data_IF_209970506518
#
_entry.id   IF_209970506518
#
_cell.length_a   1.000
_cell.length_b   1.000
_cell.length_c   1.000
_cell.angle_alpha   90.00
_cell.angle_beta   90.00
_cell.angle_gamma   90.00
#
_symmetry.space_group_name_H-M   'P 1'
#
loop_
_entity.id
_entity.type
_entity.pdbx_description
1 polymer ?
#
# COMPACT_ATOMS: atom_id res chain seq x y z
N UNK A 1 -13.97 -5.72 -10.53
CA UNK A 1 -14.30 -4.34 -9.44
C UNK A 1 -15.39 -4.79 -8.80
N UNK A 2 -15.46 -4.87 -7.52
CA UNK A 2 -16.92 -4.92 -6.21
C UNK A 2 -17.60 -3.91 -6.45
N UNK A 3 -18.99 -3.76 -6.98
CA UNK A 3 -19.55 -3.03 -6.71
C UNK A 3 -20.98 -3.13 -5.62
N UNK A 4 -20.93 -1.44 -5.19
CA UNK A 4 -22.19 -1.69 -3.95
C UNK A 4 -23.58 -0.94 -4.23
N UNK A 5 -24.75 -2.07 -3.68
CA UNK A 5 -26.09 -1.27 -3.84
C UNK A 5 -26.11 0.17 -3.18
N UNK A 6 -27.01 0.87 -3.86
CA UNK A 6 -27.34 2.07 -3.88
C UNK A 6 -28.03 2.27 -2.80
N UNK A 7 -27.45 3.07 -1.92
CA UNK A 7 -28.00 3.38 -0.61
C UNK A 7 -27.63 2.40 0.79
N UNK A 8 -26.75 1.60 0.08
CA UNK A 8 -26.05 0.66 1.41
C UNK A 8 -24.80 0.41 1.53
N UNK A 9 -24.31 2.06 1.10
CA UNK A 9 -22.51 2.42 1.46
C UNK A 9 -22.45 1.91 2.43
N UNK A 10 -22.88 2.60 3.47
CA UNK A 10 -22.31 2.12 4.89
C UNK A 10 -22.89 1.01 5.59
N UNK A 11 -22.91 -0.20 4.46
CA UNK A 11 -23.74 -1.42 5.32
C UNK A 11 -22.18 -2.03 5.64
N UNK A 12 -22.00 -2.57 6.81
CA UNK A 12 -20.99 -3.83 7.35
C UNK A 12 -20.79 -4.75 5.98
N UNK A 13 -19.56 -5.16 5.48
CA UNK A 13 -19.27 -6.26 4.50
C UNK A 13 -18.28 -7.08 5.02
N UNK A 14 -19.02 -8.31 4.85
CA UNK A 14 -18.11 -9.38 5.08
C UNK A 14 -17.68 -9.90 3.90
N UNK A 15 -16.20 -9.65 3.42
CA UNK A 15 -15.72 -10.56 2.36
C UNK A 15 -14.73 -11.39 2.67
N UNK A 16 -15.41 -12.54 1.54
CA UNK A 16 -14.45 -13.87 1.33
C UNK A 16 -13.78 -13.93 0.56
N UNK A 17 -12.55 -14.52 0.83
CA UNK A 17 -11.40 -14.63 -0.43
C UNK A 17 -11.37 -16.07 -0.47
N UNK A 18 -11.88 -16.75 -1.31
CA UNK A 18 -11.38 -17.96 -1.64
C UNK A 18 -10.11 -18.46 -2.42
N UNK A 19 -9.06 -19.17 -1.82
CA UNK A 19 -7.51 -18.91 -2.47
C UNK A 19 -7.17 -20.46 -2.51
N UNK A 20 -6.28 -20.88 -3.61
CA UNK A 20 -5.65 -22.18 -3.35
C UNK A 20 -5.27 -22.88 -1.85
N UNK A 21 -4.77 -23.85 -1.58
CA UNK A 21 -3.98 -24.38 -0.80
C UNK A 21 -2.40 -23.78 -0.92
N UNK A 22 -1.89 -23.12 -0.14
CA UNK A 22 -0.43 -22.52 -0.48
C UNK A 22 -0.43 -21.62 -0.94
N UNK A 23 -1.60 -20.34 -1.29
CA UNK A 23 -1.65 -19.21 -1.88
C UNK A 23 -1.32 -17.84 -0.09
N UNK A 24 -0.83 -17.16 0.12
CA UNK A 24 -1.27 -16.55 0.60
C UNK A 24 -1.78 -15.16 0.48
N UNK A 25 -2.42 -14.18 0.79
CA UNK A 25 -3.12 -12.71 0.84
C UNK A 25 -2.11 -11.53 1.33
N UNK A 26 -1.57 -10.79 0.48
CA UNK A 26 -0.90 -9.65 1.52
C UNK A 26 -2.07 -8.33 0.78
N UNK A 27 -2.76 -7.79 2.03
CA UNK A 27 -3.34 -6.64 2.49
C UNK A 27 -3.35 -5.85 3.43
N UNK A 28 -3.85 -4.56 3.33
CA UNK A 28 -3.70 -3.89 4.56
C UNK A 28 -4.30 -3.86 5.68
N UNK A 29 -5.54 -5.47 5.24
CA UNK A 29 -6.91 -5.91 6.31
C UNK A 29 -5.81 -6.66 7.21
N UNK A 30 -6.64 -7.21 8.05
CA UNK A 30 -6.46 -7.72 8.97
C UNK A 30 -7.60 -9.27 8.91
N UNK A 31 -7.52 -10.08 8.47
CA UNK A 31 -8.19 -11.76 8.37
C UNK A 31 -8.83 -11.58 9.82
N UNK A 32 -10.30 -11.36 9.95
CA UNK A 32 -10.76 -12.11 10.94
C UNK A 32 -11.09 -13.94 11.44
N UNK A 33 -11.00 -14.41 9.68
CA UNK A 33 -10.48 -15.79 9.66
C UNK A 33 -9.73 -16.71 8.61
N UNK A 34 -8.91 -17.02 8.91
CA UNK A 34 -7.82 -17.60 7.87
C UNK A 34 -7.67 -19.52 7.53
N UNK A 35 -8.19 -19.75 6.43
CA UNK A 35 -7.73 -21.03 6.76
C UNK A 35 -7.44 -21.71 5.42
N UNK A 36 -6.81 -22.97 4.83
CA UNK A 36 -6.36 -23.05 3.44
C UNK A 36 -6.85 -22.85 2.65
N UNK A 37 -8.01 -22.40 2.61
CA UNK A 37 -8.62 -22.79 1.18
C UNK A 37 -9.71 -21.56 1.00
N UNK A 38 -9.61 -20.43 2.06
CA UNK A 38 -9.98 -18.97 1.96
C UNK A 38 -9.59 -18.45 3.49
N UNK A 39 -9.59 -16.72 3.16
CA UNK A 39 -9.73 -15.68 4.06
C UNK A 39 -11.04 -14.97 4.36
N UNK A 40 -11.32 -14.52 5.57
CA UNK A 40 -12.98 -14.06 5.64
C UNK A 40 -12.48 -12.28 6.58
N UNK A 41 -12.93 -11.35 6.02
CA UNK A 41 -12.63 -9.84 6.36
C UNK A 41 -13.89 -9.25 6.90
N UNK A 42 -13.84 -8.72 7.73
CA UNK A 42 -15.30 -7.83 7.93
C UNK A 42 -14.37 -6.12 7.55
N UNK A 43 -14.94 -5.72 7.10
CA UNK A 43 -14.85 -3.58 6.96
C UNK A 43 -16.58 -3.46 7.07
N UNK A 44 -16.23 -1.93 7.67
CA UNK A 44 -17.30 -1.25 8.11
C UNK A 44 -18.33 -0.80 7.52
N UNK A 45 -17.59 -0.46 5.96
CA UNK A 45 -18.30 -0.16 4.74
C UNK A 45 -17.84 -0.49 3.74
N UNK A 46 -18.35 0.14 2.46
CA UNK A 46 -17.91 -0.19 0.93
C UNK A 46 -16.29 0.68 0.78
N UNK A 47 -16.08 2.17 1.33
CA UNK A 47 -14.72 2.70 0.98
C UNK A 47 -13.89 1.90 1.51
N UNK A 48 -13.76 1.41 2.75
CA UNK A 48 -12.64 0.19 3.46
C UNK A 48 -12.61 -0.91 2.36
N UNK A 49 -13.67 -1.56 1.62
CA UNK A 49 -13.43 -2.28 0.45
C UNK A 49 -12.47 -2.28 -0.44
N UNK A 50 -13.07 -0.77 -1.03
CA UNK A 50 -12.33 0.07 -2.04
C UNK A 50 -11.55 0.53 -1.85
N UNK A 51 -10.85 0.90 -1.29
CA UNK A 51 -9.64 1.44 -0.67
C UNK A 51 -8.52 0.09 -0.17
N UNK A 52 -8.63 -1.42 0.03
CA UNK A 52 -8.13 -2.38 0.70
C UNK A 52 -7.68 -3.09 -0.38
N UNK A 53 -6.70 -3.08 -1.36
CA UNK A 53 -5.71 -3.58 -1.88
C UNK A 53 -5.90 -5.32 -1.41
N UNK A 54 -6.05 -6.06 -2.34
CA UNK A 54 -5.76 -7.65 -2.16
C UNK A 54 -4.38 -8.42 -2.82
N UNK A 55 -3.92 -8.54 -2.49
CA UNK A 55 -2.33 -9.90 -3.34
C UNK A 55 -2.53 -11.20 -2.81
N UNK A 56 -3.05 -11.92 -3.64
CA UNK A 56 -2.96 -13.55 -3.43
C UNK A 56 -2.13 -14.84 -4.43
N UNK A 57 -1.39 -14.99 -4.25
CA UNK A 57 -0.78 -16.00 -4.92
C UNK A 57 0.60 -17.27 -3.57
N UNK A 58 1.88 -17.48 -4.60
CA UNK A 58 2.66 -17.98 -4.02
C UNK A 58 3.35 -16.83 -2.85
N UNK A 59 3.64 -17.97 -1.63
CA UNK A 59 4.34 -16.89 -0.81
C UNK A 59 5.42 -15.85 -1.40
N UNK A 60 6.13 -14.70 -1.39
CA UNK A 60 7.13 -14.08 -1.41
C UNK A 60 6.69 -13.05 -0.57
N UNK A 61 6.60 -12.98 0.74
CA UNK A 61 6.54 -11.85 1.62
C UNK A 61 7.01 -11.90 2.96
N UNK A 62 7.87 -10.64 3.31
CA UNK A 62 8.54 -10.08 4.50
C UNK A 62 7.86 -9.39 5.50
N UNK A 63 8.40 -8.77 6.36
CA UNK A 63 7.39 -7.95 7.32
C UNK A 63 8.58 -7.34 8.60
N UNK A 64 8.60 -6.26 9.17
CA UNK A 64 9.05 -5.43 9.85
C UNK A 64 8.40 -4.10 10.57
N UNK A 65 8.70 -4.18 12.23
CA UNK A 65 8.05 -3.87 13.25
C UNK A 65 8.99 -2.43 12.92
N UNK A 66 8.05 -1.27 12.99
CA UNK A 66 8.55 0.32 12.75
C UNK A 66 7.48 1.11 13.23
N UNK A 67 7.81 1.97 14.58
CA UNK A 67 7.01 2.98 14.89
C UNK A 67 6.05 2.06 15.91
N UNK A 68 6.27 0.72 15.92
CA UNK A 68 4.81 0.04 16.75
C UNK A 68 3.69 -0.49 15.53
N UNK A 69 3.98 0.10 14.63
CA UNK A 69 3.34 -1.05 13.30
C UNK A 69 4.08 -2.03 12.62
N UNK A 70 3.00 -3.27 12.13
CA UNK A 70 3.32 -4.31 11.73
C UNK A 70 3.66 -3.77 10.02
N UNK A 71 4.82 -3.47 9.60
CA UNK A 71 5.10 -3.42 8.00
C UNK A 71 5.22 -4.76 6.98
N UNK A 72 3.97 -5.19 6.39
CA UNK A 72 4.17 -6.22 5.33
C UNK A 72 4.66 -5.49 4.07
N UNK A 73 5.59 -6.88 3.33
CA UNK A 73 5.85 -6.72 1.87
C UNK A 73 5.46 -7.70 1.38
N UNK A 74 4.98 -7.33 0.44
CA UNK A 74 4.30 -8.68 -0.64
C UNK A 74 4.86 -8.60 -2.29
N UNK A 75 5.53 -9.08 -2.50
CA UNK A 75 6.34 -9.10 -3.44
C UNK A 75 5.67 -10.10 -5.16
N UNK A 76 5.23 -9.77 -6.59
CA UNK A 76 5.32 -10.78 -7.22
C UNK A 76 6.00 -10.44 -8.47
N UNK A 77 6.78 -11.58 -8.70
CA UNK A 77 7.66 -11.56 -9.52
C UNK A 77 8.01 -12.46 -10.20
N UNK A 78 7.55 -12.51 -11.61
CA UNK A 78 7.03 -13.01 -12.32
C UNK A 78 8.65 -14.10 -12.61
N UNK A 79 9.58 -13.91 -12.78
CA UNK A 79 10.65 -14.82 -12.95
C UNK A 79 11.44 -14.71 -11.99
N UNK A 80 10.93 -14.23 -10.67
CA UNK A 80 11.94 -14.36 -9.13
C UNK A 80 12.95 -13.73 -9.45
N UNK A 81 12.93 -12.85 -10.00
CA UNK A 81 14.61 -11.75 -9.93
C UNK A 81 14.62 -10.71 -8.28
N UNK A 82 13.12 -10.09 -8.05
CA UNK A 82 12.87 -9.83 -6.91
C UNK A 82 12.61 -10.68 -5.78
N UNK A 83 12.66 -10.42 -4.50
CA UNK A 83 12.44 -11.38 -3.34
C UNK A 83 12.23 -10.31 -2.26
N UNK A 84 11.03 -10.21 -1.44
CA UNK A 84 10.11 -9.17 -0.47
C UNK A 84 11.17 -9.44 0.60
N UNK A 85 12.04 -10.00 0.74
CA UNK A 85 12.77 -10.17 1.48
C UNK A 85 14.30 -8.78 1.19
N UNK A 86 14.76 -8.84 0.33
CA UNK A 86 15.57 -7.75 -0.33
C UNK A 86 14.79 -6.78 -0.77
N UNK A 87 13.54 -6.40 -0.74
CA UNK A 87 13.00 -5.52 -0.97
C UNK A 87 12.82 -4.61 0.30
N UNK A 88 12.49 -5.07 1.78
CA UNK A 88 12.53 -5.13 2.82
C UNK A 88 13.59 -4.60 3.53
N UNK A 89 14.78 -5.68 3.29
CA UNK A 89 16.49 -5.39 3.40
C UNK A 89 16.68 -3.45 3.19
N UNK A 90 16.04 -2.95 1.66
CA UNK A 90 16.35 -2.12 1.19
C UNK A 90 15.79 -0.64 1.55
N UNK A 91 14.56 -1.30 2.26
CA UNK A 91 13.84 -0.13 2.50
C UNK A 91 13.94 0.10 3.79
N UNK A 92 14.26 -0.51 5.02
CA UNK A 92 13.72 -0.34 6.24
C UNK A 92 14.66 0.44 6.92
N UNK A 93 15.47 0.81 6.72
CA UNK A 93 16.01 2.04 7.19
C UNK A 93 15.26 3.44 6.40
N UNK A 94 14.89 3.52 5.66
CA UNK A 94 13.88 4.58 5.29
C UNK A 94 12.76 4.47 6.00
N UNK A 95 12.13 3.44 6.55
CA UNK A 95 11.39 3.09 7.22
C UNK A 95 11.15 3.87 9.05
N UNK A 96 12.61 3.28 9.19
CA UNK A 96 12.77 3.94 10.33
C UNK A 96 13.50 5.53 10.36
N UNK A 97 14.06 6.01 9.08
CA UNK A 97 13.62 7.47 9.10
C UNK A 97 12.00 8.40 9.15
N UNK A 98 11.57 7.89 8.87
CA UNK A 98 10.15 7.87 8.47
C UNK A 98 9.46 7.79 9.69
N UNK A 99 9.57 7.43 10.68
CA UNK A 99 9.33 6.90 11.77
C UNK A 99 9.52 7.95 12.79
N UNK A 100 11.15 7.86 12.84
CA UNK A 100 11.26 9.30 13.69
C UNK A 100 10.87 10.34 13.15
N UNK A 101 10.68 10.65 11.82
CA UNK A 101 10.11 11.49 11.19
C UNK A 101 9.03 12.12 12.18
N UNK A 102 8.45 11.48 11.94
CA UNK A 102 6.73 10.73 12.44
C UNK A 102 6.89 10.75 14.08
N UNK A 103 7.71 11.33 14.36
CA UNK A 103 7.69 11.79 16.05
C UNK A 103 7.67 9.94 16.49
N UNK A 104 8.51 9.21 16.33
CA UNK A 104 8.72 7.74 17.05
C UNK A 104 7.86 6.72 16.79
N UNK A 105 6.41 7.08 16.82
CA UNK A 105 4.96 6.24 16.26
C UNK A 105 4.26 6.48 14.73
N UNK A 106 3.91 5.29 14.27
CA UNK A 106 2.97 5.26 13.30
C UNK A 106 2.24 5.65 13.38
N UNK A 107 1.04 5.81 12.65
CA UNK A 107 -0.50 6.50 12.54
C UNK A 107 -1.43 5.28 12.31
N UNK A 108 -0.57 4.32 12.27
CA UNK A 108 -1.07 2.58 11.48
C UNK A 108 -0.86 1.48 12.45
N UNK A 109 -1.63 0.85 12.46
CA UNK A 109 -1.08 -0.40 13.68
C UNK A 109 -0.28 -1.32 12.55
N UNK A 110 -0.83 -1.62 11.32
CA UNK A 110 -0.48 -2.40 10.05
C UNK A 110 -0.56 -1.61 8.88
N UNK A 111 0.52 -1.63 7.99
CA UNK A 111 0.94 -1.02 6.62
C UNK A 111 1.12 -2.15 5.98
N UNK A 112 0.69 -2.36 4.43
CA UNK A 112 1.19 -3.29 3.09
C UNK A 112 1.63 -2.23 2.41
N UNK A 113 2.80 -2.97 1.93
CA UNK A 113 3.80 -2.82 0.73
C UNK A 113 2.93 -3.75 -0.17
N UNK A 114 2.40 -3.80 -1.73
CA UNK A 114 2.29 -4.25 -2.51
C UNK A 114 2.70 -3.97 -3.75
N UNK A 115 4.32 -4.92 -3.94
CA UNK A 115 4.56 -5.30 -5.12
C UNK A 115 4.21 -5.92 -6.51
N UNK A 116 3.81 -5.14 -7.42
CA UNK A 116 3.35 -5.96 -8.71
C UNK A 116 4.66 -5.96 -9.53
N UNK A 117 5.73 -6.96 -10.02
CA UNK A 117 6.97 -6.76 -11.00
C UNK A 117 6.47 -7.05 -12.17
N UNK A 118 6.67 -6.13 -13.35
CA UNK A 118 6.02 -6.69 -14.59
C UNK A 118 7.47 -6.99 -15.74
N UNK A 119 7.53 -8.26 -16.47
CA UNK A 119 8.36 -8.23 -17.32
C UNK A 119 7.84 -7.94 -18.53
N UNK A 120 6.62 -7.28 -18.99
CA UNK A 120 5.93 -6.81 -19.82
C UNK A 120 5.17 -5.52 -19.70
N UNK A 121 5.29 -4.52 -20.73
CA UNK A 121 5.08 -3.31 -20.64
C UNK A 121 3.00 -4.03 -20.20
N UNK A 122 2.46 -3.18 -19.19
CA UNK A 122 1.00 -3.05 -18.97
C UNK A 122 0.23 -2.74 -20.24
N UNK A 123 -0.89 -3.06 -20.73
CA UNK A 123 -2.08 -2.67 -21.51
C UNK A 123 -1.89 -0.79 -22.42
N UNK A 124 -1.59 -0.25 -20.59
CA UNK A 124 -1.77 1.33 -20.90
C UNK A 124 -0.26 1.74 -21.53
N UNK A 125 1.02 1.15 -20.96
CA UNK A 125 2.77 1.22 -21.46
C UNK A 125 2.70 1.72 -19.67
N UNK A 126 1.97 2.58 -19.04
CA UNK A 126 2.17 2.68 -17.54
C UNK A 126 2.64 2.37 -16.53
N UNK A 127 3.56 2.62 -14.96
CA UNK A 127 3.89 2.25 -14.16
C UNK A 127 4.38 3.21 -13.09
N UNK A 128 4.10 2.72 -12.04
CA UNK A 128 3.69 4.11 -11.07
C UNK A 128 3.21 3.00 -9.56
N UNK A 129 2.89 3.75 -8.55
CA UNK A 129 2.40 3.40 -7.65
C UNK A 129 0.69 4.09 -7.03
N UNK A 130 0.31 3.35 -6.12
CA UNK A 130 -0.82 3.94 -6.03
C UNK A 130 -0.95 4.06 -4.34
N UNK A 131 -1.23 5.27 -3.69
CA UNK A 131 -1.84 5.11 -2.25
C UNK A 131 -3.04 4.37 -1.65
N UNK A 132 -3.14 4.13 -0.91
CA UNK A 132 -4.49 3.32 -0.12
C UNK A 132 -3.88 3.45 1.42
N UNK A 133 -5.15 3.66 2.12
CA UNK A 133 -5.18 3.99 3.64
C UNK A 133 -4.13 3.28 4.52
N UNK A 134 -3.89 1.82 4.29
CA UNK A 134 -3.13 1.94 4.80
C UNK A 134 -2.29 0.18 3.86
N UNK A 135 -2.17 0.80 2.86
CA UNK A 135 -1.09 0.15 1.80
C UNK A 135 -0.57 1.03 0.34
N UNK A 136 0.26 0.60 -0.13
CA UNK A 136 0.38 0.96 -0.89
C UNK A 136 0.57 0.05 -2.07
N UNK A 137 0.29 0.23 -3.75
CA UNK A 137 0.45 -0.60 -4.51
C UNK A 137 1.38 -0.27 -5.77
N UNK A 138 2.25 -1.48 -5.84
CA UNK A 138 3.27 -0.94 -7.23
C UNK A 138 3.24 -1.55 -8.12
N UNK A 139 3.10 -1.52 -9.43
CA UNK A 139 3.16 -1.32 -10.74
C UNK A 139 4.38 -1.36 -11.33
N UNK A 140 5.71 -2.27 -11.61
CA UNK A 140 6.94 -1.63 -11.52
C UNK A 140 7.55 -2.42 -12.78
N UNK A 141 8.76 -1.87 -13.55
CA UNK A 141 9.21 -3.21 -13.85
C UNK A 141 10.28 -3.86 -13.19
N UNK A 142 10.40 -5.32 -13.77
CA UNK A 142 11.17 -6.57 -12.82
C UNK A 142 12.20 -6.41 -13.37
N UNK A 143 13.32 -5.78 -12.65
CA UNK A 143 14.40 -5.87 -12.47
C UNK A 143 15.92 -5.74 -11.54
N UNK A 144 17.19 -6.60 -11.64
CA UNK A 144 17.16 -6.71 -10.43
C UNK A 144 17.69 -5.42 -9.74
N UNK A 145 17.83 -5.26 -8.01
CA UNK A 145 17.93 -4.38 -7.57
C UNK A 145 19.47 -3.83 -7.01
N UNK A 146 19.96 -3.36 -8.20
CA UNK A 146 21.34 -2.42 -8.61
C UNK A 146 20.85 -1.15 -7.54
N UNK A 147 21.78 -0.59 -7.47
CA UNK A 147 22.00 1.36 -6.98
C UNK A 147 20.80 2.02 -7.44
N UNK A 148 20.96 2.21 -8.66
CA UNK A 148 19.67 2.89 -9.36
C UNK A 148 18.17 2.32 -9.04
N UNK A 149 18.45 0.98 -9.32
CA UNK A 149 17.12 0.69 -8.75
C UNK A 149 16.24 0.65 -7.48
N UNK A 150 17.57 0.94 -6.70
CA UNK A 150 17.17 1.06 -5.21
C UNK A 150 16.99 1.87 -4.92
N UNK A 151 17.37 3.10 -5.40
CA UNK A 151 17.29 4.12 -5.18
C UNK A 151 15.84 4.88 -5.79
N UNK A 152 15.20 4.56 -6.79
CA UNK A 152 14.45 4.74 -7.37
C UNK A 152 12.98 3.69 -6.65
N UNK A 153 13.05 2.61 -6.03
CA UNK A 153 12.36 1.95 -5.31
C UNK A 153 12.17 2.77 -3.72
N UNK A 154 13.34 3.05 -3.05
CA UNK A 154 13.53 4.06 -1.60
C UNK A 154 12.41 5.42 -2.07
N UNK A 155 12.67 6.18 -3.19
CA UNK A 155 12.18 7.40 -3.53
C UNK A 155 10.43 7.19 -3.75
N UNK A 156 10.01 6.49 -4.46
CA UNK A 156 8.54 5.75 -4.80
C UNK A 156 8.04 4.96 -3.40
N UNK A 157 8.86 4.41 -2.56
CA UNK A 157 8.35 3.69 -1.15
C UNK A 157 8.15 4.67 -0.22
N UNK A 158 9.36 5.82 -0.29
CA UNK A 158 8.59 6.94 0.80
C UNK A 158 7.75 8.30 0.74
N UNK A 159 7.75 8.30 -1.27
CA UNK A 159 6.08 9.24 -1.16
C UNK A 159 5.27 8.47 -0.81
N UNK A 160 5.01 7.15 -1.50
CA UNK A 160 3.83 6.05 -0.85
C UNK A 160 3.36 6.46 0.28
N UNK A 161 4.43 6.29 1.27
CA UNK A 161 4.23 5.60 2.20
C UNK A 161 3.61 7.11 3.32
N UNK A 162 4.28 7.95 2.80
CA UNK A 162 3.92 8.97 3.45
C UNK A 162 2.57 9.72 3.80
N UNK A 163 2.07 9.28 2.12
CA UNK A 163 0.49 9.52 2.22
C UNK A 163 -0.34 9.19 3.19
N UNK A 164 0.09 8.28 4.12
CA UNK A 164 -0.73 7.73 5.49
C UNK A 164 -0.60 9.01 6.21
N UNK A 165 -0.74 10.44 6.03
CA UNK A 165 -0.34 11.70 7.03
C UNK A 165 -1.44 12.36 5.94
N UNK A 166 -1.26 12.82 4.74
CA UNK A 166 -2.13 12.96 4.12
C UNK A 166 -2.03 12.89 2.78
N UNK A 167 -3.45 12.55 1.76
CA UNK A 167 -4.49 12.78 2.55
C UNK A 167 -5.30 12.01 3.62
N UNK A 168 -4.56 10.53 3.97
CA UNK A 168 -5.39 9.69 4.53
C UNK A 168 -5.70 10.01 5.97
N UNK A 169 -4.82 10.89 6.70
CA UNK A 169 -5.32 11.27 8.26
C UNK A 169 -5.90 12.28 8.14
N UNK A 170 -5.38 13.58 7.37
CA UNK A 170 -5.76 14.37 7.01
C UNK A 170 -6.37 14.88 5.76
N UNK A 171 -7.31 15.41 5.68
CA UNK A 171 -7.95 15.52 4.15
C UNK A 171 -9.30 16.45 4.27
N UNK A 172 -9.79 16.95 3.49
CA UNK A 172 -10.83 17.68 2.90
C UNK A 172 -12.09 16.76 2.65
N UNK A 173 -13.48 17.44 2.88
CA UNK A 173 -14.33 16.85 2.77
C UNK A 173 -14.83 15.98 1.44
N UNK A 174 -14.01 15.90 0.64
CA UNK A 174 -14.39 15.59 -1.02
C UNK A 174 -13.54 14.35 -0.69
N UNK A 175 -12.41 14.34 0.10
CA UNK A 175 -11.87 13.12 0.24
C UNK A 175 -12.70 12.13 1.12
N UNK A 176 -13.13 12.64 2.38
CA UNK A 176 -13.52 12.05 3.21
C UNK A 176 -14.90 11.36 3.28
N UNK A 177 -15.52 11.99 1.89
CA UNK A 177 -17.16 11.63 1.40
C UNK A 177 -16.60 11.35 -0.11
N UNK A 178 -15.69 10.37 -0.59
CA UNK A 178 -15.88 10.38 -1.91
C UNK A 178 -16.81 9.94 -2.96
N UNK A 179 -17.74 10.39 -3.68
CA UNK A 179 -18.54 10.11 -4.81
C UNK A 179 -17.65 9.18 -5.79
N UNK A 180 -18.20 7.38 -6.01
CA UNK A 180 -16.73 6.82 -7.04
C UNK A 180 -18.18 7.20 -7.77
N UNK A 181 -19.08 7.32 -8.27
CA UNK A 181 -20.06 7.21 -9.24
C UNK A 181 -19.45 8.88 -9.90
N UNK A 182 -20.11 10.11 -9.16
CA UNK A 182 -20.00 11.80 -9.71
C UNK A 182 -18.64 11.91 -9.00
N UNK A 183 -17.16 12.00 -8.88
CA UNK A 183 -16.27 12.38 -8.76
C UNK A 183 -16.02 13.91 -8.64
N UNK A 184 -16.18 14.47 -7.25
CA UNK A 184 -15.61 15.69 -7.32
C UNK A 184 -14.70 15.96 -6.90
N UNK A 185 -13.62 16.32 -7.61
CA UNK A 185 -11.75 16.71 -7.15
C UNK A 185 -11.84 17.48 -6.01
N UNK A 186 -10.42 17.56 -5.47
CA UNK A 186 -10.20 18.63 -3.98
C UNK A 186 -9.59 19.34 -4.83
N UNK A 187 -10.04 20.24 -4.37
CA UNK A 187 -8.42 22.11 -4.73
C UNK A 187 -6.97 21.53 -4.06
N UNK A 188 -7.14 20.79 -3.04
CA UNK A 188 -6.13 20.90 -2.12
C UNK A 188 -5.06 19.34 -2.61
N UNK A 189 -4.88 18.98 -4.00
CA UNK A 189 -3.94 18.31 -4.66
C UNK A 189 -2.74 18.89 -4.20
N UNK A 190 -2.48 20.15 -4.55
CA UNK A 190 -1.32 20.28 -4.26
C UNK A 190 -0.74 20.03 -2.99
N UNK A 191 -1.72 20.38 -2.02
CA UNK A 191 -0.80 20.02 -0.09
C UNK A 191 -0.85 18.26 -0.28
N UNK A 192 -2.04 17.61 -0.66
CA UNK A 192 -1.70 16.36 -0.31
C UNK A 192 -0.70 15.88 -1.06
N UNK A 193 -0.56 16.22 -2.20
CA UNK A 193 1.16 15.84 -3.14
C UNK A 193 2.01 16.48 -2.64
N UNK A 194 1.84 17.84 -2.79
CA UNK A 194 3.19 18.80 -2.38
C UNK A 194 4.05 17.99 -0.95
N UNK A 195 3.27 18.20 -0.02
CA UNK A 195 3.82 17.85 1.44
C UNK A 195 4.18 17.01 1.17
N UNK A 196 3.98 15.18 0.90
CA UNK A 196 3.91 14.06 0.20
C UNK A 196 5.29 13.89 -0.08
N UNK A 197 5.00 14.79 -1.18
CA UNK A 197 6.68 14.86 -1.64
C UNK A 197 8.09 15.41 -1.10
N UNK A 198 7.63 16.84 -0.28
CA UNK A 198 8.61 17.75 0.38
C UNK A 198 8.70 16.37 1.65
N UNK A 199 7.90 15.97 2.50
CA UNK A 199 8.31 14.99 3.54
C UNK A 199 9.42 13.92 3.17
N UNK A 200 8.80 13.25 2.10
CA UNK A 200 9.26 11.94 1.40
C UNK A 200 10.91 12.06 1.30
N UNK A 201 11.39 13.31 0.77
CA UNK A 201 12.63 13.45 0.46
C UNK A 201 13.49 14.25 1.54
N UNK A 202 12.44 15.23 2.39
CA UNK A 202 13.11 15.92 3.75
C UNK A 202 13.92 14.74 4.72
N UNK A 203 13.01 13.71 4.88
CA UNK A 203 13.17 12.68 6.03
C UNK A 203 14.05 11.69 5.52
N UNK A 204 14.44 11.05 4.08
CA UNK A 204 15.55 10.78 3.42
C UNK A 204 16.78 11.31 4.16
N UNK A 205 16.48 12.84 3.85
CA UNK A 205 17.68 13.95 3.72
C UNK A 205 18.52 14.05 5.36
N UNK A 206 17.22 14.01 6.34
CA UNK A 206 17.56 13.73 7.65
C UNK A 206 18.00 12.73 8.38
N UNK A 207 18.01 11.60 7.83
CA UNK A 207 18.59 10.17 8.25
C UNK A 207 19.93 9.82 7.57
N UNK A 208 20.81 10.87 6.99
CA UNK A 208 21.91 10.87 5.82
C UNK A 208 21.85 9.56 5.33
#
# INVERSE_FOLDING_TARGET
FIGYVQGQKENDIRLTVRKRPGDYGVSPLQAIQSTSDHDIYHLDNYDKLADAPLMYGQPDTASIMVGGAQVQIGVYSPNGVIQAAAVRDNIKDLLHAQELYLGGKLPVEKYAFIFYFTDTLGVSGGMGALEHMNSSVYFLPEMPLNEEAVDMLRDVCAHEFFHIVTPLNIHSHEIADFNFIEPHMSEHLWLYEGQTEYAAHHAQVMAG
#
